data_IF_107562296857
#
_entry.id   IF_107562296857
#
_cell.length_a   1.000
_cell.length_b   1.000
_cell.length_c   1.000
_cell.angle_alpha   90.00
_cell.angle_beta   90.00
_cell.angle_gamma   90.00
#
_symmetry.space_group_name_H-M   'P 1'
#
loop_
_entity.id
_entity.type
_entity.pdbx_description
1 polymer ?
#
# COMPACT_ATOMS: atom_id res chain seq x y z
N UNK A 1 42.89 36.91 21.99
CA UNK A 1 42.28 36.23 20.44
C UNK A 1 42.14 38.09 19.91
N UNK A 2 42.40 37.76 18.41
CA UNK A 2 41.75 38.27 17.71
C UNK A 2 40.54 38.43 17.42
N UNK A 3 39.74 40.13 17.08
CA UNK A 3 38.37 40.24 17.02
C UNK A 3 38.06 38.99 15.80
N UNK A 4 38.94 38.83 14.88
CA UNK A 4 38.68 38.06 13.69
C UNK A 4 38.48 36.38 14.11
N UNK A 5 39.29 36.28 15.00
CA UNK A 5 39.49 34.87 15.43
C UNK A 5 38.34 34.12 16.03
N UNK A 6 37.49 35.11 17.13
CA UNK A 6 35.84 35.27 17.58
C UNK A 6 35.26 34.76 16.33
N UNK A 7 35.19 35.55 15.79
CA UNK A 7 34.65 35.23 14.52
C UNK A 7 34.08 34.21 14.01
N UNK A 8 35.56 33.62 13.58
CA UNK A 8 35.68 32.31 12.93
C UNK A 8 35.15 31.03 13.61
N UNK A 9 35.54 31.24 14.71
CA UNK A 9 35.52 30.36 16.18
C UNK A 9 33.65 29.78 16.47
N UNK A 10 33.42 31.11 16.11
CA UNK A 10 31.88 31.47 16.27
C UNK A 10 30.39 30.99 14.58
N UNK A 11 31.57 31.42 13.93
CA UNK A 11 31.24 30.60 12.55
C UNK A 11 31.38 28.64 12.42
N UNK A 12 32.20 28.41 12.93
CA UNK A 12 32.18 26.69 13.06
C UNK A 12 31.65 26.30 13.65
N UNK A 13 31.06 26.84 15.06
CA UNK A 13 30.11 26.51 15.98
C UNK A 13 28.57 26.53 15.29
N UNK A 14 28.34 27.85 14.80
CA UNK A 14 26.90 27.97 13.86
C UNK A 14 26.74 26.97 12.94
N UNK A 15 27.89 26.81 11.98
CA UNK A 15 27.70 26.05 10.61
C UNK A 15 27.66 24.72 11.53
N UNK A 16 28.62 24.21 12.57
CA UNK A 16 28.28 22.67 13.28
C UNK A 16 27.23 22.24 13.75
N UNK A 17 26.84 23.07 14.41
CA UNK A 17 25.30 22.82 14.63
C UNK A 17 24.30 22.84 14.13
N UNK A 18 24.16 23.58 12.80
CA UNK A 18 23.37 23.43 11.84
C UNK A 18 23.60 22.32 10.81
N UNK A 19 24.77 22.01 10.55
CA UNK A 19 24.70 20.93 9.99
C UNK A 19 24.61 19.89 10.41
N UNK A 20 24.46 19.97 12.22
CA UNK A 20 24.02 18.44 12.77
C UNK A 20 22.71 18.14 12.64
N UNK A 21 22.11 19.46 13.15
CA UNK A 21 20.46 19.42 12.61
C UNK A 21 19.95 18.82 11.41
N UNK A 22 20.76 19.52 10.17
CA UNK A 22 20.27 18.81 8.49
C UNK A 22 20.80 17.23 8.50
N UNK A 23 21.40 16.73 9.11
CA UNK A 23 21.74 15.35 8.46
C UNK A 23 21.01 14.43 9.87
N UNK A 24 21.47 15.08 11.13
CA UNK A 24 20.23 14.13 11.97
C UNK A 24 18.95 13.83 11.70
N UNK A 25 18.45 15.33 10.66
CA UNK A 25 16.93 15.21 10.80
C UNK A 25 16.57 14.42 9.49
N UNK A 26 17.64 14.54 8.19
CA UNK A 26 18.05 13.75 7.50
C UNK A 26 17.76 12.58 7.90
N UNK A 27 18.47 11.79 8.26
CA UNK A 27 18.19 10.66 9.32
C UNK A 27 17.02 10.11 9.04
N UNK A 28 16.60 10.93 9.98
CA UNK A 28 14.64 10.54 10.48
C UNK A 28 14.06 10.47 9.10
N UNK A 29 13.88 11.67 8.57
CA UNK A 29 13.27 11.87 7.35
C UNK A 29 13.86 10.80 6.02
N UNK A 30 14.76 9.95 6.06
CA UNK A 30 15.11 8.66 5.54
C UNK A 30 14.10 7.67 5.75
N UNK A 31 13.88 7.80 7.23
CA UNK A 31 12.83 6.43 7.61
C UNK A 31 11.50 6.58 7.39
N UNK A 32 11.06 7.88 7.83
CA UNK A 32 9.64 7.78 7.70
C UNK A 32 8.87 8.58 6.02
N UNK A 33 10.44 8.77 5.39
CA UNK A 33 9.62 9.18 3.65
C UNK A 33 8.67 8.25 3.07
N UNK A 34 7.68 8.67 2.60
CA UNK A 34 7.10 7.95 1.61
C UNK A 34 7.79 7.18 0.14
N UNK A 35 7.91 6.08 0.01
CA UNK A 35 8.53 5.89 -1.13
C UNK A 35 7.51 6.20 -2.05
N UNK A 36 5.81 5.71 -2.27
CA UNK A 36 5.37 5.97 -3.40
C UNK A 36 5.06 7.49 -3.77
N UNK A 37 5.10 8.31 -2.94
CA UNK A 37 5.26 10.00 -3.15
C UNK A 37 6.59 10.14 -3.80
N UNK A 38 7.46 9.68 -3.50
CA UNK A 38 9.14 10.20 -3.99
C UNK A 38 8.69 9.57 -5.30
N UNK A 39 8.39 8.76 -5.71
CA UNK A 39 8.16 8.08 -7.17
C UNK A 39 7.00 8.16 -8.31
N UNK A 40 6.03 9.15 -7.44
CA UNK A 40 4.95 10.12 -8.28
C UNK A 40 5.76 10.94 -8.69
N UNK A 41 6.41 11.55 -7.74
CA UNK A 41 6.97 13.17 -7.93
C UNK A 41 7.69 13.16 -8.74
N UNK A 42 8.84 11.76 -8.93
CA UNK A 42 9.88 11.23 -9.66
C UNK A 42 9.61 11.20 -10.89
N UNK A 43 8.19 10.62 -11.39
CA UNK A 43 7.86 10.50 -12.70
C UNK A 43 7.19 11.44 -12.99
N UNK A 44 6.20 12.79 -12.41
CA UNK A 44 6.62 14.45 -12.72
C UNK A 44 8.02 15.19 -12.97
N UNK A 45 8.78 14.56 -13.35
CA UNK A 45 9.88 14.94 -13.25
C UNK A 45 10.53 16.36 -12.39
N UNK A 46 9.93 16.23 -10.96
CA UNK A 46 10.43 17.03 -9.99
C UNK A 46 11.89 16.71 -9.77
N UNK A 47 12.79 17.48 -10.02
CA UNK A 47 14.24 18.07 -9.89
C UNK A 47 14.97 17.24 -8.16
N UNK A 48 13.96 18.02 -6.85
CA UNK A 48 14.01 17.69 -5.97
C UNK A 48 14.21 16.24 -5.96
N UNK A 49 12.93 15.28 -6.04
CA UNK A 49 12.35 13.77 -5.70
C UNK A 49 13.64 13.11 -6.80
N UNK A 50 13.64 13.63 -7.86
CA UNK A 50 14.84 12.24 -8.78
C UNK A 50 16.22 12.55 -7.98
N UNK A 51 16.36 14.12 -7.20
CA UNK A 51 17.79 13.74 -6.51
C UNK A 51 17.31 12.72 -5.44
N UNK A 52 16.33 13.22 -4.40
CA UNK A 52 16.31 12.35 -3.08
C UNK A 52 16.18 10.64 -3.32
N UNK A 53 15.28 10.61 -4.95
CA UNK A 53 15.70 8.79 -5.15
C UNK A 53 16.74 8.24 -5.74
N UNK A 54 17.26 8.98 -5.66
CA UNK A 54 19.08 8.24 -5.90
C UNK A 54 19.74 8.12 -4.22
N UNK A 55 18.94 8.80 -3.49
CA UNK A 55 19.74 8.78 -2.89
C UNK A 55 18.90 7.47 -1.74
N UNK A 56 17.99 7.81 -1.53
CA UNK A 56 17.32 6.97 -0.82
C UNK A 56 17.00 5.01 -1.18
N UNK A 57 17.64 5.19 -3.17
CA UNK A 57 18.02 3.63 -3.20
C UNK A 57 18.92 2.96 -2.77
N UNK A 58 20.04 3.81 -2.50
CA UNK A 58 21.12 3.04 -1.79
C UNK A 58 21.28 3.47 -0.64
N UNK A 59 20.17 2.90 1.04
CA UNK A 59 20.35 3.59 1.45
C UNK A 59 21.48 2.87 2.78
N UNK A 60 22.34 1.99 2.76
CA UNK A 60 23.40 1.81 3.15
C UNK A 60 24.52 2.93 2.74
N UNK A 61 24.90 3.80 1.63
CA UNK A 61 25.25 4.79 1.29
C UNK A 61 25.31 5.84 1.93
N UNK A 62 23.82 6.40 2.40
CA UNK A 62 23.48 7.29 2.59
C UNK A 62 23.45 7.23 4.27
N UNK A 63 22.94 6.41 4.93
CA UNK A 63 23.45 6.35 5.82
C UNK A 63 24.75 6.03 6.21
N UNK A 64 25.76 6.13 6.04
CA UNK A 64 27.10 5.98 6.25
C UNK A 64 27.44 7.12 5.86
N UNK A 65 27.31 8.11 4.91
CA UNK A 65 27.31 9.50 4.43
C UNK A 65 26.33 10.69 5.47
N UNK A 66 25.42 10.40 6.00
CA UNK A 66 24.82 10.91 6.86
C UNK A 66 25.39 11.13 8.34
N UNK A 67 25.71 9.93 8.86
CA UNK A 67 26.69 9.17 10.22
C UNK A 67 28.11 9.83 9.89
N UNK A 68 28.46 9.75 9.14
CA UNK A 68 29.92 10.66 8.73
C UNK A 68 30.02 12.13 9.11
N UNK A 69 28.98 12.60 8.33
CA UNK A 69 29.13 14.28 8.33
C UNK A 69 28.63 14.99 9.46
N UNK A 70 27.06 14.08 10.06
CA UNK A 70 26.80 14.71 11.55
C UNK A 70 27.94 14.14 12.96
N UNK A 71 28.65 13.80 12.44
CA UNK A 71 30.00 13.43 13.40
C UNK A 71 31.18 14.75 12.65
N UNK A 72 31.13 14.91 11.84
CA UNK A 72 32.20 16.11 11.45
C UNK A 72 31.59 17.17 12.04
N UNK A 73 30.18 17.70 11.77
CA UNK A 73 29.60 19.16 12.08
C UNK A 73 29.77 18.66 13.70
N UNK A 74 29.20 17.52 14.23
CA UNK A 74 29.50 17.68 15.54
C UNK A 74 31.13 18.00 16.76
N UNK A 75 32.00 17.64 15.55
CA UNK A 75 33.45 18.21 15.89
C UNK A 75 34.27 19.06 15.79
N UNK A 76 33.47 19.76 14.62
CA UNK A 76 33.25 21.32 14.22
C UNK A 76 32.95 22.17 15.32
N UNK A 77 31.72 21.87 15.85
CA UNK A 77 31.59 22.76 16.67
C UNK A 77 32.04 22.52 18.09
N UNK A 78 32.56 20.93 18.11
CA UNK A 78 33.38 21.12 19.19
C UNK A 78 34.59 21.83 19.37
N UNK A 79 35.57 22.09 18.25
CA UNK A 79 36.07 22.56 18.14
C UNK A 79 36.35 24.53 18.24
N UNK A 80 34.75 24.55 17.63
CA UNK A 80 34.88 25.95 17.39
C UNK A 80 34.36 26.44 19.03
N UNK A 81 33.85 25.90 19.95
CA UNK A 81 33.57 26.20 21.46
C UNK A 81 34.97 26.34 22.10
N UNK A 82 35.60 25.02 21.93
CA UNK A 82 37.23 25.36 22.46
C UNK A 82 38.19 26.66 22.06
N UNK A 83 38.14 26.49 20.52
CA UNK A 83 38.73 27.37 20.48
C UNK A 83 38.39 28.83 21.11
N UNK A 84 36.93 29.20 21.31
CA UNK A 84 36.33 30.41 21.73
C UNK A 84 37.09 30.19 23.76
N UNK A 85 36.95 29.22 24.02
CA UNK A 85 37.39 28.91 25.53
C UNK A 85 38.71 29.06 25.70
N UNK A 86 40.02 28.93 24.67
CA UNK A 86 41.13 29.13 25.15
C UNK A 86 41.59 30.43 25.01
N UNK A 87 40.70 31.29 24.28
CA UNK A 87 41.15 32.71 24.56
C UNK A 87 40.34 33.27 25.65
N UNK A 88 40.17 32.75 26.15
CA UNK A 88 39.00 33.07 27.17
C UNK A 88 39.88 33.47 28.90
N UNK A 89 41.00 32.29 28.64
CA UNK A 89 41.84 32.49 29.82
C UNK A 89 41.67 31.90 30.87
N UNK A 90 40.88 30.43 30.85
CA UNK A 90 40.33 29.41 31.83
C UNK A 90 41.76 28.38 31.28
N UNK A 91 41.82 27.12 32.15
CA UNK A 91 42.88 26.20 32.57
C UNK A 91 42.64 25.32 31.07
N UNK A 92 43.11 24.94 30.90
CA UNK A 92 42.43 23.30 29.94
C UNK A 92 41.64 22.13 30.55
N UNK A 93 41.87 22.45 31.99
CA UNK A 93 40.25 21.17 32.46
C UNK A 93 39.56 21.66 32.31
N UNK A 94 39.31 23.21 32.76
CA UNK A 94 38.17 24.30 33.20
C UNK A 94 37.62 24.49 31.80
N UNK A 95 38.12 24.55 30.92
CA UNK A 95 37.73 24.58 29.39
C UNK A 95 37.29 23.16 28.84
N UNK A 96 37.89 22.23 28.88
CA UNK A 96 37.12 20.46 28.51
C UNK A 96 35.46 20.90 29.13
N UNK A 97 35.80 21.16 30.34
CA UNK A 97 34.35 20.36 31.20
C UNK A 97 33.24 22.01 31.11
N UNK A 98 33.67 22.63 30.91
CA UNK A 98 33.14 24.25 30.40
C UNK A 98 32.17 23.85 29.17
N UNK A 99 33.35 23.08 27.59
CA UNK A 99 32.89 23.01 26.37
C UNK A 99 31.74 21.36 26.66
N UNK A 100 32.17 20.82 27.26
CA UNK A 100 31.08 19.65 27.40
C UNK A 100 29.89 19.83 28.05
N UNK A 101 29.93 20.57 29.12
CA UNK A 101 28.96 21.36 29.65
C UNK A 101 27.57 22.08 28.65
N UNK A 102 28.40 23.03 27.93
CA UNK A 102 27.60 23.80 27.23
C UNK A 102 27.48 23.28 25.92
N UNK A 103 27.97 22.33 25.11
CA UNK A 103 28.14 21.57 23.53
C UNK A 103 27.19 20.27 23.75
N UNK A 104 27.09 19.54 24.65
CA UNK A 104 26.53 18.34 24.93
C UNK A 104 24.71 18.95 24.79
N UNK A 105 24.28 19.62 25.65
CA UNK A 105 22.94 19.83 25.80
C UNK A 105 22.48 20.86 24.05
N UNK A 106 23.50 21.72 23.95
CA UNK A 106 23.16 22.75 23.08
C UNK A 106 23.07 21.60 21.58
N UNK A 107 23.48 20.39 21.36
CA UNK A 107 23.53 19.25 19.76
C UNK A 107 22.48 18.83 20.12
N UNK A 108 22.31 17.91 21.56
CA UNK A 108 21.13 17.27 21.63
C UNK A 108 20.33 17.76 21.21
N UNK A 109 19.63 19.06 21.82
CA UNK A 109 18.30 19.70 22.03
C UNK A 109 18.14 20.46 20.50
N UNK A 110 19.32 20.97 19.63
CA UNK A 110 19.04 21.76 18.27
C UNK A 110 19.94 20.60 17.48
N UNK A 111 20.80 20.30 17.18
CA UNK A 111 21.48 19.07 16.88
C UNK A 111 20.91 17.57 16.53
N UNK A 112 20.21 17.25 17.68
CA UNK A 112 19.43 16.13 17.81
C UNK A 112 17.87 15.98 17.82
N UNK A 113 17.17 16.01 18.93
CA UNK A 113 15.82 15.98 19.31
C UNK A 113 15.06 16.95 18.18
N UNK A 114 15.01 18.34 18.66
CA UNK A 114 14.40 19.39 17.57
C UNK A 114 14.47 19.21 16.35
N UNK A 115 15.41 18.80 15.26
CA UNK A 115 15.33 18.41 13.83
C UNK A 115 14.84 17.02 13.45
N UNK A 116 14.87 16.24 14.47
CA UNK A 116 14.58 14.78 14.45
C UNK A 116 13.21 14.70 14.38
N UNK A 117 12.51 15.33 15.02
CA UNK A 117 11.04 16.12 15.12
C UNK A 117 10.54 16.63 14.17
N UNK A 118 11.15 17.65 13.80
CA UNK A 118 10.46 18.40 12.87
C UNK A 118 10.31 17.42 11.36
N UNK A 119 11.27 16.77 11.17
CA UNK A 119 11.33 15.87 9.61
C UNK A 119 10.49 15.01 9.91
N UNK A 120 9.94 14.38 11.21
CA UNK A 120 9.11 13.44 11.61
C UNK A 120 7.95 13.89 11.30
N UNK A 121 7.40 15.14 11.98
CA UNK A 121 6.26 15.89 11.27
C UNK A 121 6.06 16.11 9.83
N UNK A 122 7.21 16.85 9.21
CA UNK A 122 6.97 17.52 8.08
C UNK A 122 8.23 16.86 7.38
N UNK A 123 8.08 15.65 7.13
CA UNK A 123 8.99 14.56 6.31
C UNK A 123 9.52 14.95 4.63
N UNK A 124 8.06 15.01 4.08
CA UNK A 124 8.46 15.27 2.88
C UNK A 124 8.98 16.88 2.77
N UNK A 125 8.83 18.36 3.36
CA UNK A 125 8.73 19.58 3.01
C UNK A 125 10.40 19.31 3.36
N UNK A 126 10.26 18.70 4.17
CA UNK A 126 11.96 18.93 4.89
C UNK A 126 13.09 17.94 3.97
N UNK A 127 12.62 17.04 3.79
CA UNK A 127 13.69 15.51 2.67
C UNK A 127 13.70 16.09 1.35
N UNK A 128 12.82 16.59 0.75
CA UNK A 128 12.81 16.88 -1.18
C UNK A 128 13.31 18.58 -0.80
N UNK A 129 13.49 19.55 0.42
CA UNK A 129 14.52 20.56 0.57
C UNK A 129 15.80 20.21 0.62
N UNK A 130 15.93 18.85 1.60
CA UNK A 130 17.59 19.21 2.30
C UNK A 130 17.96 18.08 0.66
N UNK A 131 17.53 17.51 -0.47
CA UNK A 131 18.11 16.97 -1.38
C UNK A 131 19.14 17.53 -2.14
N UNK A 132 19.58 18.41 -2.33
CA UNK A 132 20.36 18.97 -3.12
C UNK A 132 21.68 19.26 -2.26
N UNK A 133 21.58 19.83 -0.84
CA UNK A 133 22.55 19.76 0.25
C UNK A 133 23.58 18.38 0.14
N UNK A 134 22.64 17.46 0.82
CA UNK A 134 22.77 15.75 0.71
C UNK A 134 23.78 15.17 -0.18
N UNK A 135 23.31 15.30 -1.49
CA UNK A 135 23.92 14.94 -2.75
C UNK A 135 25.24 15.80 -2.74
N UNK A 136 25.22 16.73 -2.23
CA UNK A 136 26.35 17.66 -2.54
C UNK A 136 27.52 16.77 -1.55
N UNK A 137 27.17 16.84 -0.44
CA UNK A 137 27.80 15.70 0.97
C UNK A 137 28.05 14.35 0.59
N UNK A 138 26.91 13.97 0.14
CA UNK A 138 27.53 12.20 -0.51
C UNK A 138 28.58 12.50 -1.35
N UNK A 139 28.20 13.42 -2.55
CA UNK A 139 29.14 13.55 -3.38
C UNK A 139 31.09 13.90 -3.38
N UNK A 140 30.76 14.24 -1.90
CA UNK A 140 32.12 14.66 -1.41
C UNK A 140 32.76 13.90 -0.59
N UNK A 141 32.16 13.19 0.29
CA UNK A 141 32.36 11.79 1.17
C UNK A 141 32.64 10.24 0.43
N UNK A 142 32.03 10.36 -0.67
CA UNK A 142 32.30 9.54 -1.75
C UNK A 142 33.54 9.70 -2.20
N UNK A 143 33.83 10.79 -2.90
CA UNK A 143 35.39 11.13 -3.13
C UNK A 143 36.88 11.11 -2.24
N UNK A 144 36.19 11.08 -0.74
CA UNK A 144 36.99 11.12 0.18
C UNK A 144 37.35 10.02 0.49
N UNK A 145 36.58 8.39 -0.56
CA UNK A 145 36.85 7.17 0.17
C UNK A 145 36.24 6.39 1.15
N UNK A 146 35.75 7.68 2.39
CA UNK A 146 35.55 7.12 3.88
C UNK A 146 34.42 7.09 3.57
N UNK A 147 32.95 7.31 3.49
CA UNK A 147 31.61 6.68 3.15
C UNK A 147 31.51 5.13 2.69
N UNK A 148 32.20 5.11 1.43
CA UNK A 148 32.05 3.33 0.97
C UNK A 148 32.44 2.25 1.53
N UNK A 149 33.39 2.32 2.68
CA UNK A 149 34.11 1.65 3.64
C UNK A 149 33.74 1.65 4.63
N UNK A 150 32.97 2.59 5.19
CA UNK A 150 32.27 2.11 6.07
C UNK A 150 30.52 1.66 5.78
N UNK A 151 30.05 1.73 4.75
CA UNK A 151 29.19 0.91 3.83
C UNK A 151 29.46 -0.40 3.31
N UNK A 152 30.85 -0.57 3.15
CA UNK A 152 31.03 -2.01 2.91
C UNK A 152 31.29 -2.48 4.24
N UNK A 153 31.81 -1.96 5.79
CA UNK A 153 31.80 -2.94 6.99
C UNK A 153 30.35 -3.10 7.43
N UNK A 154 29.25 -1.64 7.10
CA UNK A 154 28.29 -2.30 7.68
C UNK A 154 27.58 -2.93 6.99
N UNK A 155 27.83 -3.62 5.80
CA UNK A 155 27.10 -4.58 4.54
C UNK A 155 27.85 -5.99 5.44
N UNK A 156 28.59 -5.63 5.28
CA UNK A 156 29.63 -7.38 5.62
C UNK A 156 29.06 -7.54 7.65
N UNK A 157 28.55 -6.62 8.26
CA UNK A 157 28.02 -7.23 9.62
C UNK A 157 26.50 -7.38 9.51
N UNK A 158 25.63 -7.07 8.36
CA UNK A 158 24.29 -6.86 8.40
C UNK A 158 23.35 -8.12 7.45
N UNK A 159 24.18 -8.80 7.21
CA UNK A 159 23.79 -9.95 6.64
C UNK A 159 22.31 -10.73 7.17
N UNK A 160 21.65 -9.81 7.96
CA UNK A 160 20.42 -10.49 8.39
C UNK A 160 19.29 -9.84 8.09
N UNK A 161 18.62 -10.94 7.14
CA UNK A 161 17.42 -10.87 6.73
C UNK A 161 16.39 -9.23 7.20
N UNK A 162 16.10 -8.37 6.06
CA UNK A 162 15.01 -7.69 5.80
C UNK A 162 13.88 -8.38 5.72
N UNK A 163 13.16 -7.75 7.21
CA UNK A 163 11.72 -8.44 7.73
C UNK A 163 10.96 -8.75 6.43
N UNK A 164 10.54 -10.43 6.43
CA UNK A 164 9.53 -10.74 5.46
C UNK A 164 7.98 -9.83 5.97
N UNK A 165 7.92 -8.93 5.16
CA UNK A 165 6.57 -8.46 5.03
C UNK A 165 6.09 -9.30 3.67
N UNK A 166 5.03 -9.62 4.09
CA UNK A 166 4.40 -10.59 2.88
C UNK A 166 4.06 -9.68 1.66
N UNK A 167 4.31 -9.86 0.73
CA UNK A 167 4.16 -9.25 -0.66
C UNK A 167 2.76 -8.80 -0.60
N UNK A 168 1.77 -9.45 -0.09
CA UNK A 168 0.68 -8.91 -0.49
C UNK A 168 0.58 -7.78 0.78
N UNK A 169 1.01 -7.52 2.18
CA UNK A 169 0.82 -6.89 2.80
C UNK A 169 1.77 -5.68 2.53
N UNK A 170 3.03 -5.86 1.84
CA UNK A 170 3.63 -4.69 1.05
C UNK A 170 2.92 -4.10 0.06
N UNK A 171 1.91 -4.60 -1.06
CA UNK A 171 1.05 -4.01 -2.29
C UNK A 171 -0.03 -3.48 -1.38
N UNK A 172 -0.48 -3.71 -0.72
CA UNK A 172 -1.67 -3.12 -0.02
C UNK A 172 -1.27 -1.47 0.83
N UNK A 173 0.19 -2.00 1.89
CA UNK A 173 0.47 -0.80 2.14
C UNK A 173 1.11 0.41 0.96
N UNK A 174 1.71 0.11 -0.08
CA UNK A 174 1.84 0.74 -0.92
C UNK A 174 0.57 1.41 -1.79
N UNK A 175 -0.64 0.64 -1.95
CA UNK A 175 -1.86 1.33 -2.48
C UNK A 175 -2.55 2.15 -1.70
N UNK A 176 -2.58 1.64 -0.16
CA UNK A 176 -3.02 2.75 0.91
C UNK A 176 -1.94 4.07 0.73
N UNK A 177 -0.58 3.88 0.49
CA UNK A 177 -0.39 4.97 0.41
C UNK A 177 -0.50 5.73 -0.75
N UNK A 178 -0.49 5.32 -1.45
CA UNK A 178 -1.12 5.81 -2.94
C UNK A 178 -2.47 6.37 -3.06
N UNK A 179 -3.80 6.26 -1.84
CA UNK A 179 -4.98 6.67 -1.61
C UNK A 179 -4.70 7.68 -0.90
N UNK A 180 -3.84 8.26 0.04
CA UNK A 180 -2.98 9.14 0.87
C UNK A 180 -2.86 10.46 0.07
N UNK A 181 -2.42 10.04 -1.04
CA UNK A 181 -1.63 10.75 -2.27
C UNK A 181 -2.88 11.51 -3.02
N UNK A 182 -3.79 11.24 -3.29
CA UNK A 182 -4.91 11.44 -4.13
C UNK A 182 -4.50 10.85 -5.34
N UNK A 183 -4.27 9.87 -5.17
CA UNK A 183 -3.59 9.29 -7.06
C UNK A 183 -4.88 8.46 -7.53
N UNK A 184 -5.64 8.28 -6.07
CA UNK A 184 -7.18 7.49 -6.55
C UNK A 184 -8.20 7.84 -5.90
N UNK A 185 -9.46 7.64 -6.66
CA UNK A 185 -10.88 8.42 -6.20
C UNK A 185 -10.82 7.16 -4.91
N UNK A 186 -11.67 7.08 -4.25
CA UNK A 186 -12.49 6.63 -2.88
C UNK A 186 -13.42 5.37 -3.66
N UNK A 187 -13.81 5.70 -5.19
CA UNK A 187 -14.43 4.13 -5.76
C UNK A 187 -13.78 3.86 -6.72
N UNK A 188 -12.61 4.55 -6.72
CA UNK A 188 -11.21 3.35 -7.15
C UNK A 188 -10.75 2.55 -6.08
N UNK A 189 -10.88 3.14 -4.81
CA UNK A 189 -10.04 2.11 -3.78
C UNK A 189 -10.46 1.02 -3.44
N UNK A 190 -12.31 1.33 -3.83
CA UNK A 190 -13.25 0.34 -3.14
C UNK A 190 -13.08 -0.98 -4.20
N UNK A 191 -12.98 -0.51 -5.31
CA UNK A 191 -12.54 -1.69 -6.34
C UNK A 191 -11.70 -2.74 -6.11
N UNK A 192 -10.35 -1.93 -5.74
CA UNK A 192 -9.22 -2.56 -5.75
C UNK A 192 -9.18 -3.52 -4.06
N UNK A 193 -9.91 -2.87 -3.54
CA UNK A 193 -10.14 -3.68 -1.66
C UNK A 193 -10.78 -4.83 -2.13
N UNK A 194 -12.23 -5.00 -3.06
CA UNK A 194 -12.78 -5.77 -3.29
C UNK A 194 -12.21 -6.66 -4.16
N UNK A 195 -11.23 -6.69 -5.02
CA UNK A 195 -10.95 -7.40 -6.12
C UNK A 195 -9.38 -8.41 -5.63
N UNK A 196 -8.93 -7.54 -4.18
CA UNK A 196 -8.02 -8.11 -3.44
C UNK A 196 -8.63 -9.45 -2.53
N UNK A 197 -9.71 -9.24 -2.10
CA UNK A 197 -10.51 -9.97 -1.53
C UNK A 197 -11.01 -11.03 -2.00
N UNK A 198 -11.65 -10.81 -3.51
CA UNK A 198 -11.89 -11.55 -4.48
C UNK A 198 -11.25 -13.26 -4.78
N UNK A 199 -10.43 -13.16 -4.53
CA UNK A 199 -9.21 -14.30 -4.80
C UNK A 199 -9.71 -15.62 -4.00
N UNK A 200 -9.60 -14.61 -2.82
CA UNK A 200 -9.90 -15.95 -1.69
C UNK A 200 -11.76 -15.64 -1.07
N UNK A 201 -12.53 -15.74 -2.10
CA UNK A 201 -14.35 -15.70 -1.67
C UNK A 201 -15.16 -16.67 -2.08
N UNK A 202 -15.22 -17.46 -1.18
CA UNK A 202 -16.13 -18.62 -1.71
C UNK A 202 -17.24 -18.18 -2.42
N UNK A 203 -17.83 -19.06 -3.28
CA UNK A 203 -19.19 -18.87 -4.08
C UNK A 203 -20.88 -19.06 -2.68
N UNK A 204 -20.24 -19.55 -1.85
CA UNK A 204 -21.19 -20.40 -0.88
C UNK A 204 -21.69 -18.50 -0.27
N UNK A 205 -21.07 -18.13 0.04
CA UNK A 205 -21.46 -16.31 0.68
C UNK A 205 -22.12 -15.41 -0.13
N UNK A 206 -21.94 -15.60 -1.52
CA UNK A 206 -22.70 -15.03 -2.66
C UNK A 206 -24.02 -15.90 -3.41
N UNK A 207 -23.96 -16.70 -2.60
CA UNK A 207 -25.28 -17.38 -3.19
C UNK A 207 -26.89 -17.01 -2.51
N UNK A 208 -28.00 -16.88 -3.70
CA UNK A 208 -29.19 -17.27 -2.75
C UNK A 208 -29.41 -18.38 -2.54
N UNK A 209 -30.07 -18.66 -1.09
CA UNK A 209 -30.14 -19.64 -0.35
C UNK A 209 -31.23 -20.34 -0.97
N UNK A 210 -31.46 -21.65 -1.19
CA UNK A 210 -32.18 -22.44 -1.94
C UNK A 210 -33.92 -22.06 -1.83
N UNK A 211 -34.06 -21.81 -0.42
CA UNK A 211 -35.18 -21.66 0.19
C UNK A 211 -36.03 -20.36 0.09
N UNK A 212 -35.28 -19.19 -0.87
CA UNK A 212 -35.86 -18.12 -1.55
C UNK A 212 -35.66 -18.48 -3.14
N UNK A 213 -34.85 -19.66 -3.63
CA UNK A 213 -35.31 -20.13 -5.15
C UNK A 213 -36.70 -20.05 -5.54
N UNK A 214 -37.58 -19.18 -6.27
CA UNK A 214 -38.19 -19.81 -7.18
C UNK A 214 -38.18 -20.55 -8.35
N UNK A 215 -38.60 -21.70 -8.14
CA UNK A 215 -38.72 -22.86 -9.16
C UNK A 215 -40.32 -23.39 -9.55
N UNK A 216 -39.59 -24.28 -10.83
CA UNK A 216 -41.08 -24.47 -11.57
C UNK A 216 -40.66 -26.02 -11.82
N UNK A 217 -42.16 -26.80 -11.64
CA UNK A 217 -41.90 -28.15 -11.67
C UNK A 217 -42.11 -28.94 -13.32
N UNK A 218 -41.27 -29.71 -13.36
CA UNK A 218 -41.15 -30.35 -14.87
C UNK A 218 -42.53 -30.43 -15.41
N UNK A 219 -43.09 -31.00 -14.55
CA UNK A 219 -44.95 -31.94 -14.63
C UNK A 219 -45.73 -30.57 -14.53
N UNK A 220 -45.36 -29.49 -14.54
CA UNK A 220 -46.29 -27.85 -14.70
C UNK A 220 -47.23 -27.96 -16.36
N UNK A 221 -48.22 -27.84 -15.82
CA UNK A 221 -48.93 -27.35 -17.21
C UNK A 221 -48.81 -26.27 -17.51
N UNK A 222 -49.41 -25.85 -19.32
CA UNK A 222 -49.25 -24.66 -19.43
C UNK A 222 -49.18 -23.50 -18.71
N UNK A 223 -51.09 -23.37 -17.90
CA UNK A 223 -51.19 -22.49 -17.13
C UNK A 223 -50.74 -22.18 -15.82
N UNK A 224 -50.00 -22.73 -15.21
CA UNK A 224 -49.32 -22.26 -14.26
C UNK A 224 -47.75 -22.07 -14.29
N UNK A 225 -47.22 -22.15 -15.82
CA UNK A 225 -45.88 -22.37 -15.95
C UNK A 225 -46.16 -20.46 -16.94
N UNK A 226 -47.38 -20.31 -16.92
CA UNK A 226 -47.41 -19.06 -17.39
C UNK A 226 -48.01 -17.89 -16.42
N UNK A 227 -48.58 -18.04 -15.47
CA UNK A 227 -48.32 -17.73 -14.21
C UNK A 227 -47.15 -17.46 -13.64
N UNK A 228 -46.29 -18.37 -13.38
CA UNK A 228 -44.76 -18.24 -12.76
C UNK A 228 -44.01 -17.28 -13.44
N UNK A 229 -44.12 -17.47 -14.67
CA UNK A 229 -43.30 -16.63 -15.98
C UNK A 229 -43.74 -15.00 -15.98
N UNK A 230 -45.22 -14.74 -15.40
CA UNK A 230 -45.99 -12.92 -14.89
C UNK A 230 -45.61 -13.26 -13.92
N UNK A 231 -45.83 -13.73 -12.66
CA UNK A 231 -46.48 -13.63 -11.19
C UNK A 231 -44.48 -12.61 -10.89
N UNK A 232 -43.36 -13.11 -11.38
CA UNK A 232 -41.94 -12.94 -11.01
C UNK A 232 -41.17 -12.57 -11.64
N UNK A 233 -40.37 -11.82 -10.75
CA UNK A 233 -39.43 -10.46 -11.35
C UNK A 233 -38.25 -11.06 -11.82
N UNK A 234 -38.06 -12.14 -12.18
CA UNK A 234 -36.81 -13.08 -12.92
C UNK A 234 -36.82 -13.37 -14.00
N UNK A 235 -35.84 -13.58 -14.62
CA UNK A 235 -35.56 -13.70 -15.63
C UNK A 235 -35.65 -15.16 -16.44
N UNK A 236 -34.88 -16.24 -15.59
CA UNK A 236 -34.69 -17.23 -15.43
C UNK A 236 -34.98 -18.31 -14.43
N UNK A 237 -35.80 -19.41 -14.13
CA UNK A 237 -36.00 -20.35 -12.86
C UNK A 237 -35.90 -21.79 -13.31
N UNK A 238 -34.73 -22.14 -12.49
CA UNK A 238 -34.55 -23.62 -12.09
C UNK A 238 -36.11 -24.45 -12.30
N UNK A 239 -35.97 -25.37 -13.18
CA UNK A 239 -37.37 -26.39 -13.01
C UNK A 239 -36.62 -27.68 -12.92
N UNK A 240 -37.02 -27.92 -11.89
CA UNK A 240 -37.64 -29.11 -10.89
C UNK A 240 -38.23 -31.07 -11.10
N UNK A 241 -37.24 -31.52 -11.36
CA UNK A 241 -38.09 -32.95 -11.34
C UNK A 241 -38.64 -33.38 -10.11
N UNK A 242 -39.56 -34.12 -10.19
CA UNK A 242 -40.72 -34.79 -9.45
C UNK A 242 -39.44 -35.52 -8.07
N UNK A 243 -38.46 -36.15 -8.68
CA UNK A 243 -37.52 -36.49 -7.61
C UNK A 243 -36.90 -35.57 -6.62
N UNK A 244 -37.34 -34.47 -6.76
CA UNK A 244 -36.46 -32.67 -6.30
C UNK A 244 -35.03 -32.98 -7.00
N UNK A 245 -34.89 -33.41 -7.86
CA UNK A 245 -33.43 -32.94 -8.40
C UNK A 245 -33.59 -31.58 -9.78
N UNK A 246 -32.77 -30.92 -9.82
CA UNK A 246 -32.97 -29.98 -10.83
C UNK A 246 -32.78 -30.27 -12.48
N UNK A 247 -33.65 -30.26 -13.09
CA UNK A 247 -33.74 -31.10 -14.41
C UNK A 247 -33.26 -29.77 -15.37
N UNK A 248 -32.85 -28.69 -15.19
CA UNK A 248 -32.36 -27.85 -15.87
C UNK A 248 -33.06 -26.26 -15.44
N UNK A 249 -32.24 -25.36 -16.66
CA UNK A 249 -32.49 -23.83 -16.16
C UNK A 249 -33.50 -23.37 -17.42
N UNK A 250 -34.45 -22.91 -17.20
CA UNK A 250 -35.55 -22.07 -18.43
C UNK A 250 -35.76 -20.13 -18.24
N UNK A 251 -35.76 -20.16 -19.23
CA UNK A 251 -35.91 -18.53 -20.02
C UNK A 251 -36.98 -18.44 -19.80
N UNK A 252 -37.51 -17.15 -18.45
CA UNK A 252 -38.98 -16.84 -18.51
C UNK A 252 -39.30 -16.28 -19.64
N UNK A 253 -38.48 -15.94 -20.66
CA UNK A 253 -39.02 -15.41 -22.02
C UNK A 253 -39.49 -16.27 -23.04
N UNK A 254 -38.41 -17.35 -22.71
CA UNK A 254 -39.21 -18.93 -23.50
C UNK A 254 -40.46 -19.12 -23.17
N UNK A 255 -40.61 -19.32 -21.59
CA UNK A 255 -41.63 -19.56 -21.69
C UNK A 255 -42.75 -18.87 -21.82
N UNK A 256 -43.08 -17.49 -21.88
CA UNK A 256 -43.81 -16.42 -22.57
C UNK A 256 -43.82 -16.68 -24.17
N UNK A 257 -42.86 -16.60 -24.87
CA UNK A 257 -42.64 -17.14 -26.40
C UNK A 257 -43.45 -17.97 -26.50
N UNK A 258 -43.12 -19.62 -25.85
CA UNK A 258 -43.66 -20.44 -26.52
C UNK A 258 -44.47 -20.99 -25.51
N UNK A 259 -45.78 -20.81 -25.24
CA UNK A 259 -46.54 -21.55 -24.52
C UNK A 259 -46.94 -22.97 -24.15
N UNK A 260 -46.86 -22.95 -25.41
CA UNK A 260 -47.36 -24.35 -26.32
C UNK A 260 -46.38 -25.81 -26.26
N UNK A 261 -45.61 -25.05 -26.34
CA UNK A 261 -44.21 -26.16 -26.37
C UNK A 261 -44.18 -26.96 -24.81
N UNK A 262 -43.62 -28.06 -25.29
CA UNK A 262 -43.15 -28.90 -24.22
C UNK A 262 -41.79 -28.44 -23.58
N UNK A 263 -41.93 -28.44 -22.24
CA UNK A 263 -41.03 -27.68 -21.06
C UNK A 263 -39.40 -28.30 -21.28
N UNK A 264 -39.36 -29.83 -21.33
CA UNK A 264 -38.06 -30.33 -21.81
C UNK A 264 -37.44 -29.66 -23.02
N UNK A 265 -38.28 -29.43 -23.94
CA UNK A 265 -37.74 -28.77 -25.57
C UNK A 265 -37.05 -27.34 -24.53
N UNK A 266 -37.62 -26.56 -24.14
CA UNK A 266 -36.93 -24.85 -23.72
C UNK A 266 -35.97 -25.22 -22.60
N UNK A 267 -35.16 -26.60 -21.74
CA UNK A 267 -34.28 -26.57 -21.26
C UNK A 267 -32.79 -26.14 -21.32
N UNK A 268 -32.39 -25.55 -20.37
CA UNK A 268 -30.96 -25.08 -20.53
C UNK A 268 -30.38 -26.17 -19.80
N UNK A 269 -29.06 -27.07 -20.04
CA UNK A 269 -28.12 -27.48 -19.00
C UNK A 269 -27.56 -26.81 -18.02
N UNK A 270 -28.10 -27.05 -16.84
CA UNK A 270 -27.48 -26.04 -15.16
C UNK A 270 -25.83 -26.39 -15.42
N UNK A 271 -25.50 -24.91 -15.18
CA UNK A 271 -24.08 -24.75 -14.80
C UNK A 271 -24.75 -24.93 -13.38
N UNK A 272 -23.66 -26.36 -13.19
CA UNK A 272 -23.35 -27.12 -11.45
C UNK A 272 -22.24 -26.51 -11.08
N UNK A 273 -22.10 -25.87 -9.62
CA UNK A 273 -21.11 -25.60 -9.21
C UNK A 273 -20.77 -26.49 -7.74
N UNK A 274 -19.74 -26.51 -7.11
CA UNK A 274 -19.83 -26.66 -5.53
C UNK A 274 -18.90 -25.96 -4.79
N UNK A 275 -20.21 -25.58 -3.51
CA UNK A 275 -19.87 -24.69 -2.37
C UNK A 275 -18.71 -23.46 -2.25
N UNK A 276 -17.89 -24.77 -2.03
CA UNK A 276 -16.08 -24.27 -1.95
C UNK A 276 -16.05 -23.60 -2.75
N UNK A 277 -16.35 -23.44 -4.11
CA UNK A 277 -15.95 -22.85 -5.62
C UNK A 277 -15.45 -21.06 -5.26
N UNK A 278 -14.14 -20.72 -5.76
CA UNK A 278 -14.03 -19.46 -5.87
C UNK A 278 -14.69 -18.90 -6.83
N UNK A 279 -15.17 -17.88 -6.08
CA UNK A 279 -15.71 -16.34 -7.40
C UNK A 279 -15.29 -16.29 -8.70
N UNK A 280 -13.57 -15.76 -8.63
CA UNK A 280 -13.33 -15.33 -9.88
C UNK A 280 -13.37 -17.42 -10.54
N UNK A 281 -13.51 -18.51 -10.02
CA UNK A 281 -13.32 -19.78 -10.82
C UNK A 281 -14.93 -20.00 -11.34
N UNK A 282 -16.22 -19.49 -10.48
CA UNK A 282 -17.22 -19.48 -10.98
C UNK A 282 -17.92 -18.43 -11.66
N UNK A 283 -16.98 -17.49 -11.80
CA UNK A 283 -17.28 -16.40 -12.89
C UNK A 283 -17.09 -16.93 -14.49
N UNK A 284 -15.35 -17.68 -14.00
CA UNK A 284 -15.17 -18.28 -15.94
C UNK A 284 -15.80 -19.16 -15.95
N UNK A 285 -16.70 -20.28 -15.36
CA UNK A 285 -17.05 -21.28 -15.15
C UNK A 285 -18.46 -21.01 -16.20
N UNK A 286 -19.80 -19.91 -15.49
CA UNK A 286 -20.72 -19.26 -16.18
C UNK A 286 -20.71 -18.53 -17.84
N UNK A 287 -18.91 -17.86 -17.69
CA UNK A 287 -18.89 -17.64 -18.86
C UNK A 287 -18.31 -18.09 -20.44
N UNK A 288 -17.92 -19.15 -19.67
CA UNK A 288 -17.22 -20.05 -20.63
C UNK A 288 -18.47 -21.33 -21.48
N UNK A 289 -19.09 -21.64 -19.92
CA UNK A 289 -20.43 -21.58 -20.71
C UNK A 289 -21.79 -21.28 -21.26
N UNK A 290 -21.50 -20.26 -21.21
CA UNK A 290 -22.45 -18.85 -21.86
C UNK A 290 -23.42 -18.66 -21.24
N UNK A 291 -23.21 -18.88 -19.58
CA UNK A 291 -24.84 -19.33 -18.65
C UNK A 291 -24.74 -17.87 -17.43
N UNK A 292 -25.79 -17.51 -17.57
CA UNK A 292 -25.83 -16.10 -16.10
C UNK A 292 -26.06 -16.96 -15.53
N UNK A 293 -26.44 -18.19 -14.79
CA UNK A 293 -26.88 -18.45 -13.77
C UNK A 293 -26.09 -20.44 -13.54
N UNK A 294 -25.72 -20.09 -12.27
CA UNK A 294 -25.36 -21.39 -11.72
C UNK A 294 -26.10 -22.06 -10.98
N UNK A 295 -26.32 -23.16 -10.29
CA UNK A 295 -26.75 -23.99 -9.19
C UNK A 295 -25.49 -24.47 -8.10
N UNK A 296 -25.47 -24.35 -7.30
CA UNK A 296 -24.72 -25.13 -6.07
C UNK A 296 -24.77 -25.91 -5.33
N UNK A 297 -24.19 -26.81 -5.34
CA UNK A 297 -24.70 -28.12 -4.88
C UNK A 297 -23.53 -27.92 -3.25
N UNK A 298 -23.87 -28.83 -2.38
CA UNK A 298 -23.24 -29.31 -1.37
C UNK A 298 -23.37 -30.89 -1.80
N UNK A 299 -22.15 -31.70 -2.14
CA UNK A 299 -22.65 -33.16 -2.28
C UNK A 299 -23.47 -33.36 -3.33
N UNK A 300 -24.86 -33.98 -3.12
CA UNK A 300 -25.39 -34.26 -4.16
C UNK A 300 -26.55 -33.72 -4.13
N UNK A 301 -27.05 -32.52 -3.23
CA UNK A 301 -28.51 -31.72 -3.10
C UNK A 301 -27.84 -30.06 -3.71
N UNK A 302 -28.95 -29.79 -4.14
CA UNK A 302 -28.95 -27.88 -4.74
C UNK A 302 -29.10 -26.97 -3.17
N UNK A 303 -28.26 -26.24 -2.96
CA UNK A 303 -28.04 -25.36 -1.73
C UNK A 303 -28.30 -24.06 -2.25
N UNK A 304 -28.39 -23.60 -3.05
CA UNK A 304 -28.86 -22.21 -3.60
C UNK A 304 -28.48 -22.42 -5.06
N UNK A 305 -28.55 -21.09 -5.29
CA UNK A 305 -28.09 -20.39 -6.80
C UNK A 305 -27.05 -19.12 -6.64
N UNK A 306 -26.54 -19.10 -8.07
CA UNK A 306 -25.98 -17.54 -8.09
C UNK A 306 -25.53 -17.32 -9.99
N UNK A 307 -25.82 -16.00 -9.77
CA UNK A 307 -25.92 -15.60 -11.39
C UNK A 307 -24.72 -14.59 -11.40
N UNK A 308 -24.31 -14.53 -12.68
CA UNK A 308 -23.11 -13.45 -13.19
C UNK A 308 -23.06 -12.42 -12.84
N UNK A 309 -24.21 -11.48 -12.52
CA UNK A 309 -24.69 -10.76 -11.75
C UNK A 309 -24.52 -10.68 -10.18
N UNK A 310 -24.40 -11.16 -9.15
CA UNK A 310 -24.83 -11.24 -8.21
C UNK A 310 -23.01 -11.26 -7.84
N UNK A 311 -21.97 -12.62 -8.59
CA UNK A 311 -20.52 -12.17 -8.60
C UNK A 311 -19.61 -10.98 -9.18
N UNK A 312 -20.38 -10.50 -9.72
CA UNK A 312 -19.94 -8.93 -10.57
C UNK A 312 -20.52 -7.90 -9.59
N UNK A 313 -21.16 -8.14 -9.10
CA UNK A 313 -21.42 -7.20 -7.96
C UNK A 313 -20.48 -6.96 -6.50
N UNK A 314 -19.75 -8.56 -6.19
CA UNK A 314 -18.97 -8.61 -5.47
C UNK A 314 -17.56 -7.64 -5.90
N UNK A 315 -17.60 -7.35 -6.99
CA UNK A 315 -16.39 -6.43 -7.15
C UNK A 315 -16.88 -5.10 -7.57
N UNK A 316 -17.79 -4.77 -8.19
CA UNK A 316 -18.35 -3.53 -8.41
C UNK A 316 -19.07 -2.45 -7.56
N UNK A 317 -19.64 -3.27 -6.31
CA UNK A 317 -20.02 -2.92 -5.17
C UNK A 317 -21.65 -3.16 -5.81
N UNK A 318 -22.89 -2.44 -4.56
CA UNK A 318 -24.23 -2.69 -5.05
C UNK A 318 -24.57 -1.67 -6.00
N UNK A 319 -25.07 -2.20 -7.86
CA UNK A 319 -25.09 -1.34 -8.48
C UNK A 319 -26.74 -0.81 -8.56
N UNK A 320 -26.83 0.25 -7.62
CA UNK A 320 -28.39 0.73 -7.10
C UNK A 320 -29.41 1.01 -8.95
N UNK A 321 -28.58 1.20 -9.64
CA UNK A 321 -29.65 1.21 -11.45
C UNK A 321 -28.82 0.14 -12.42
N UNK A 322 -29.60 -0.31 -12.67
CA UNK A 322 -29.49 -1.25 -13.91
C UNK A 322 -31.09 -1.37 -14.73
#
# INVERSE_FOLDING_TARGET
MTMTMWIVMSLFVLVGVVGSALYSGSETGLYTLSRVRLDVRASENDRRALSLKRLVDHPAMMLAVLLLANNICNYLSSYGIAGILDGSGFTPGESVLINAAILVPLLFVFGEVLPKDLFRVNTDRWSYACAGPLEGTRRLLSWTGLAPLVAAVGRRIGQTDSSVVPARQRMANLLREGMTIGVLSESQTALVDRALLLRDRPVINEMIQWDDVATIMLASDAGTRLEAANNQPHTRLPVMTDDGQVAGVVSVLDLLLYPDRNLEDLLQDPVVIESDLRVQAAMARLRDNHASMAIIHDGNKPIGIVTMKDLVEVLVGELTAW
#
